data_IF_261992489033
#
_entry.id   IF_261992489033
#
_cell.length_a   1.000
_cell.length_b   1.000
_cell.length_c   1.000
_cell.angle_alpha   90.00
_cell.angle_beta   90.00
_cell.angle_gamma   90.00
#
_symmetry.space_group_name_H-M   'P 1'
#
loop_
_entity.id
_entity.type
_entity.pdbx_description
1 polymer ?
#
# COMPACT_ATOMS: atom_id res chain seq x y z
N UNK A 1 0.77 -6.56 -19.60
CA UNK A 1 0.29 -5.46 -18.92
C UNK A 1 0.21 -5.27 -17.45
N UNK A 2 1.04 -4.60 -16.79
CA UNK A 2 0.39 -4.91 -14.87
C UNK A 2 -0.85 -3.96 -15.52
N UNK A 3 -1.82 -4.64 -14.01
CA UNK A 3 -3.02 -4.06 -13.78
C UNK A 3 -2.90 -2.58 -12.57
N UNK A 4 -3.40 -1.38 -12.89
CA UNK A 4 -3.01 -0.49 -12.23
C UNK A 4 -4.03 -0.67 -11.20
N UNK A 5 -4.22 -0.10 -9.85
CA UNK A 5 -5.25 0.15 -8.44
C UNK A 5 -4.67 1.55 -8.16
N UNK A 6 -5.39 2.53 -8.68
CA UNK A 6 -5.22 3.69 -8.03
C UNK A 6 -5.88 3.69 -6.57
N UNK A 7 -5.30 4.97 -5.73
CA UNK A 7 -5.92 5.21 -4.42
C UNK A 7 -7.29 5.72 -4.52
N UNK A 8 -7.74 5.11 -3.63
CA UNK A 8 -9.08 6.33 -3.21
C UNK A 8 -8.75 7.40 -2.09
N UNK A 9 -8.71 8.55 -2.26
CA UNK A 9 -8.41 9.60 -1.53
C UNK A 9 -9.95 10.51 -0.97
N UNK A 10 -10.14 10.29 0.33
CA UNK A 10 -11.50 11.09 1.08
C UNK A 10 -10.68 12.61 0.67
N UNK A 11 -11.83 13.17 0.43
CA UNK A 11 -11.72 14.52 0.29
C UNK A 11 -11.15 15.42 1.01
N UNK A 12 -11.82 15.41 2.62
CA UNK A 12 -10.98 16.15 3.54
C UNK A 12 -8.95 15.92 3.39
N UNK A 13 -8.79 14.78 3.14
CA UNK A 13 -7.28 14.12 3.68
C UNK A 13 -6.39 14.32 1.42
N UNK A 14 -7.36 15.11 1.13
CA UNK A 14 -6.80 15.50 -0.24
C UNK A 14 -5.41 16.34 0.01
N UNK A 15 -6.40 17.37 0.71
CA UNK A 15 -5.47 18.73 0.67
C UNK A 15 -4.32 18.55 1.63
N UNK A 16 -4.16 18.06 2.73
CA UNK A 16 -3.27 17.18 3.31
C UNK A 16 -2.39 16.30 2.81
N UNK A 17 -2.69 15.12 1.50
CA UNK A 17 -1.81 14.04 1.32
C UNK A 17 -0.73 14.91 0.38
N UNK A 18 -1.44 16.42 -0.65
CA UNK A 18 -1.26 17.00 -1.65
C UNK A 18 0.22 17.65 -0.81
N UNK A 19 0.40 18.10 0.51
CA UNK A 19 1.51 19.01 1.25
C UNK A 19 2.36 18.35 1.02
N UNK A 20 2.69 16.88 1.28
CA UNK A 20 3.46 16.04 1.07
C UNK A 20 3.81 14.99 -0.66
N UNK A 21 3.09 15.75 -1.49
CA UNK A 21 3.27 15.21 -2.65
C UNK A 21 2.65 13.88 -3.19
N UNK A 22 1.35 13.95 -2.28
CA UNK A 22 0.88 12.36 -2.32
C UNK A 22 -0.90 12.90 -3.55
N UNK A 23 -1.13 12.77 -4.48
CA UNK A 23 -1.69 13.02 -4.99
C UNK A 23 -2.55 11.92 -6.01
N UNK A 24 -3.83 12.33 -6.32
CA UNK A 24 -4.69 10.78 -7.24
C UNK A 24 -3.05 10.02 -8.33
N UNK A 25 -3.34 11.45 -8.29
CA UNK A 25 -1.91 11.29 -10.32
C UNK A 25 -0.65 10.21 -9.65
N UNK A 26 0.04 10.30 -8.49
CA UNK A 26 1.19 9.57 -7.90
C UNK A 26 0.99 8.84 -6.97
N UNK A 27 -0.43 8.01 -6.51
CA UNK A 27 -0.78 7.48 -5.91
C UNK A 27 -1.20 5.84 -6.37
N UNK A 28 -0.97 4.55 -6.57
CA UNK A 28 -1.00 4.07 -7.15
C UNK A 28 -0.83 2.38 -7.08
N UNK A 29 -1.30 1.14 -6.69
CA UNK A 29 -0.32 0.05 -7.20
C UNK A 29 -0.41 -0.77 -8.08
N UNK A 30 0.54 -0.96 -9.02
CA UNK A 30 1.05 -1.37 -9.89
C UNK A 30 1.24 -3.26 -10.10
N UNK A 31 0.31 -4.47 -10.31
CA UNK A 31 0.02 -5.91 -10.23
C UNK A 31 0.64 -6.27 -11.79
N UNK A 32 1.83 -6.76 -11.53
CA UNK A 32 2.07 -7.14 -13.17
C UNK A 32 2.24 -8.82 -12.77
N UNK A 33 3.13 -9.22 -13.68
CA UNK A 33 3.14 -11.11 -13.90
C UNK A 33 4.19 -11.16 -12.57
N UNK A 34 5.28 -10.64 -12.64
CA UNK A 34 6.09 -10.92 -11.67
C UNK A 34 6.39 -10.21 -10.51
N UNK A 35 6.04 -8.54 -10.63
CA UNK A 35 6.50 -7.65 -9.91
C UNK A 35 5.51 -7.01 -9.66
N UNK A 36 5.19 -6.11 -8.11
CA UNK A 36 4.32 -5.20 -7.83
C UNK A 36 5.26 -4.37 -7.40
N UNK A 37 4.42 -3.09 -7.80
CA UNK A 37 5.01 -1.90 -7.28
C UNK A 37 3.74 -0.96 -6.40
N UNK A 38 3.80 -0.53 -5.71
CA UNK A 38 3.19 0.47 -4.53
C UNK A 38 3.36 2.05 -4.59
N UNK A 39 3.03 2.85 -5.55
CA UNK A 39 3.88 4.67 -5.56
C UNK A 39 2.55 5.56 -4.58
N UNK A 40 3.14 6.06 -4.15
CA UNK A 40 2.64 6.80 -3.05
C UNK A 40 3.23 8.38 -2.98
N UNK A 41 2.88 8.91 -3.50
CA UNK A 41 3.97 10.41 -3.63
C UNK A 41 5.31 10.11 -3.77
N UNK A 42 6.09 10.53 -3.02
CA UNK A 42 7.66 10.28 -2.91
C UNK A 42 7.99 9.08 -2.36
N UNK A 43 6.88 8.31 -1.60
CA UNK A 43 7.48 6.86 -1.39
C UNK A 43 7.10 5.77 -2.86
N UNK A 44 7.40 4.62 -2.50
CA UNK A 44 7.59 3.92 -3.73
C UNK A 44 7.91 2.25 -2.61
N UNK A 45 7.52 1.38 -3.01
CA UNK A 45 8.07 -0.09 -3.10
C UNK A 45 7.79 -0.78 -4.14
N UNK A 46 8.84 -1.72 -4.47
CA UNK A 46 8.88 -2.55 -5.58
C UNK A 46 9.40 -3.83 -4.94
N UNK A 47 8.49 -4.63 -5.20
CA UNK A 47 8.84 -6.04 -4.86
C UNK A 47 8.56 -7.03 -6.34
N UNK A 48 8.96 -8.51 -5.92
CA UNK A 48 8.47 -9.44 -6.22
C UNK A 48 6.66 -9.83 -6.17
N UNK A 49 6.07 -9.98 -6.96
CA UNK A 49 4.90 -10.45 -6.12
C UNK A 49 5.09 -12.44 -5.46
N UNK A 50 5.64 -12.61 -5.54
CA UNK A 50 6.24 -13.87 -4.88
C UNK A 50 6.49 -13.52 -3.82
N UNK A 51 6.92 -12.51 -3.45
CA UNK A 51 7.39 -12.20 -1.62
C UNK A 51 6.01 -11.84 -0.82
N UNK A 52 5.07 -11.68 -1.63
CA UNK A 52 4.25 -11.20 -1.29
C UNK A 52 3.06 -12.64 -0.20
N UNK A 53 3.61 -13.05 0.68
CA UNK A 53 2.97 -14.29 1.60
C UNK A 53 1.37 -13.83 1.40
N UNK A 54 0.81 -12.86 1.82
CA UNK A 54 -0.81 -13.11 2.13
C UNK A 54 -1.16 -11.77 2.00
N UNK A 55 -2.01 -11.30 2.25
CA UNK A 55 -3.39 -10.00 1.64
C UNK A 55 -4.26 -10.34 2.88
N UNK A 56 -4.83 -9.19 3.91
CA UNK A 56 -5.84 -8.92 4.44
C UNK A 56 -6.33 -7.81 3.94
N UNK A 57 -7.73 -7.44 3.82
CA UNK A 57 -8.73 -6.52 4.34
C UNK A 57 -8.33 -6.02 5.92
N UNK A 58 -8.28 -4.57 5.80
CA UNK A 58 -7.79 -3.59 6.71
C UNK A 58 -9.16 -2.43 7.39
N UNK A 59 -9.48 -2.17 8.42
CA UNK A 59 -10.25 -0.93 8.23
C UNK A 59 -11.62 -1.29 9.18
N UNK A 60 -12.34 -0.22 9.38
CA UNK A 60 -12.10 1.09 9.58
C UNK A 60 -10.89 1.71 10.61
N UNK A 61 -10.42 2.68 10.22
CA UNK A 61 -9.37 2.87 10.37
C UNK A 61 -9.29 4.78 11.29
N UNK A 62 -8.81 5.05 12.19
CA UNK A 62 -8.92 6.27 13.33
C UNK A 62 -8.34 6.96 12.40
N UNK A 63 -9.33 8.49 11.88
CA UNK A 63 -9.11 9.08 11.36
C UNK A 63 -7.88 10.00 10.87
N UNK A 64 -7.16 10.47 12.07
CA UNK A 64 -5.88 11.28 12.18
C UNK A 64 -4.49 10.26 11.96
N UNK A 65 -5.03 8.80 12.63
CA UNK A 65 -3.33 8.37 12.56
C UNK A 65 -3.34 7.72 11.11
N UNK A 66 -4.02 7.62 10.28
CA UNK A 66 -3.93 6.61 9.10
C UNK A 66 -3.62 7.96 7.73
N UNK A 67 -4.38 8.72 7.60
CA UNK A 67 -4.60 9.61 6.18
C UNK A 67 -3.29 10.42 6.03
N UNK A 68 -2.51 10.72 5.24
CA UNK A 68 -1.73 11.95 5.15
C UNK A 68 -0.11 10.99 3.97
N UNK A 69 0.73 10.98 5.01
CA UNK A 69 2.25 10.69 4.83
C UNK A 69 2.48 9.33 5.32
N UNK A 70 3.16 9.11 4.17
CA UNK A 70 3.71 7.20 4.06
C UNK A 70 3.85 7.10 6.03
N UNK A 71 3.48 6.33 6.89
CA UNK A 71 3.75 6.48 8.10
C UNK A 71 4.30 4.80 8.35
N UNK A 72 5.01 4.68 9.26
CA UNK A 72 6.08 3.58 9.81
C UNK A 72 5.58 3.58 11.28
N UNK A 73 4.84 2.26 11.54
CA UNK A 73 4.49 1.52 12.70
C UNK A 73 5.99 1.23 13.64
N UNK A 74 5.82 1.87 14.97
CA UNK A 74 7.00 1.71 15.75
C UNK A 74 7.32 0.47 15.97
N UNK A 75 6.52 -0.55 16.57
CA UNK A 75 6.50 -1.71 16.78
C UNK A 75 7.32 -3.19 15.99
N UNK A 76 6.55 -2.85 14.50
CA UNK A 76 6.96 -3.83 13.43
C UNK A 76 7.45 -3.59 12.54
N UNK A 77 7.61 -2.02 12.40
CA UNK A 77 8.16 -1.22 10.65
C UNK A 77 7.74 -1.45 9.92
N UNK A 78 5.85 -1.86 10.11
CA UNK A 78 5.19 -1.88 8.74
C UNK A 78 4.38 -0.66 8.36
N UNK A 79 4.73 -0.82 6.73
CA UNK A 79 4.62 0.95 6.37
C UNK A 79 3.01 1.21 5.66
N UNK A 80 2.59 2.11 5.97
CA UNK A 80 1.58 2.36 5.44
C UNK A 80 0.99 3.93 4.26
N UNK A 81 0.69 3.30 3.67
CA UNK A 81 0.48 4.26 2.45
C UNK A 81 -1.36 4.09 2.43
N UNK A 82 -1.54 5.44 3.02
CA UNK A 82 -2.70 5.35 3.37
C UNK A 82 -3.66 7.08 2.96
N UNK A 83 -4.68 6.81 2.08
CA UNK A 83 -4.86 8.68 1.62
C UNK A 83 -6.66 8.20 2.09
N UNK A 84 -7.30 7.54 2.96
CA UNK A 84 -8.81 7.17 3.58
C UNK A 84 -8.63 6.43 5.29
N UNK A 85 -9.54 6.30 5.44
CA UNK A 85 -9.91 5.69 6.91
C UNK A 85 -10.64 4.86 7.29
N UNK A 86 -11.33 3.91 5.85
CA UNK A 86 -12.32 3.33 5.50
C UNK A 86 -11.86 1.77 5.23
N UNK A 87 -11.17 1.81 4.11
CA UNK A 87 -10.51 0.50 4.31
C UNK A 87 -9.00 0.57 3.43
N UNK A 88 -8.42 -0.23 3.29
CA UNK A 88 -7.09 -0.73 2.88
C UNK A 88 -6.84 -2.60 2.86
N UNK A 89 -5.87 -2.11 2.26
CA UNK A 89 -5.55 -4.21 2.15
C UNK A 89 -3.87 -4.13 2.82
N UNK A 90 -3.82 -5.10 3.61
CA UNK A 90 -2.53 -5.53 4.37
C UNK A 90 -1.71 -6.54 3.19
N UNK A 91 -0.25 -6.32 2.76
CA UNK A 91 0.24 -6.76 1.90
C UNK A 91 1.64 -7.17 2.96
N UNK A 92 1.19 -8.78 3.21
CA UNK A 92 2.21 -9.54 4.32
C UNK A 92 3.68 -10.17 3.37
N UNK A 93 4.63 -9.50 3.63
CA UNK A 93 5.53 -10.19 2.98
C UNK A 93 6.37 -11.25 3.27
N UNK A 94 7.27 -12.13 2.55
CA UNK A 94 8.09 -12.79 3.20
C UNK A 94 9.17 -12.59 3.49
N UNK A 95 10.31 -11.77 2.68
CA UNK A 95 11.04 -10.75 3.30
C UNK A 95 10.93 -9.22 3.00
N UNK A 96 10.92 -8.95 4.45
CA UNK A 96 11.14 -7.27 4.62
C UNK A 96 11.38 -6.21 3.23
N UNK A 97 10.67 -5.64 3.19
CA UNK A 97 11.09 -4.81 1.65
C UNK A 97 11.38 -3.29 2.10
N UNK A 98 12.03 -2.28 1.42
CA UNK A 98 12.47 -0.91 1.24
C UNK A 98 10.97 0.01 1.04
N UNK A 99 11.34 1.19 1.17
CA UNK A 99 10.27 1.92 0.75
C UNK A 99 9.71 3.34 1.74
N UNK A 100 10.01 3.49 2.61
CA UNK A 100 9.94 4.78 3.48
C UNK A 100 11.23 6.00 3.13
N UNK A 101 12.29 5.02 3.21
CA UNK A 101 13.44 5.88 2.84
C UNK A 101 14.13 5.51 1.39
N UNK A 102 14.65 6.65 0.91
CA UNK A 102 15.12 6.18 -0.78
C UNK A 102 16.04 5.19 -0.59
N UNK A 103 17.01 4.93 0.87
CA UNK A 103 18.29 4.03 0.15
C UNK A 103 17.53 2.57 1.13
N UNK A 104 16.59 2.29 1.55
CA UNK A 104 15.72 0.94 1.67
C UNK A 104 16.73 0.50 3.71
N UNK A 105 17.25 1.27 4.03
CA UNK A 105 17.81 1.28 4.96
C UNK A 105 16.92 0.59 6.26
N UNK A 106 15.71 1.27 6.28
CA UNK A 106 14.56 0.48 6.42
C UNK A 106 13.74 -0.39 6.10
N UNK A 107 13.75 -1.36 6.65
CA UNK A 107 12.78 -2.53 5.97
C UNK A 107 11.49 -2.57 6.59
N UNK A 108 10.42 -2.98 5.79
CA UNK A 108 9.32 -2.58 6.19
C UNK A 108 8.56 -4.69 5.63
N UNK A 109 8.15 -5.22 7.08
CA UNK A 109 7.87 -6.92 6.56
C UNK A 109 6.03 -6.87 6.12
N UNK A 110 5.19 -5.44 6.56
CA UNK A 110 4.27 -5.31 5.72
C UNK A 110 3.74 -3.91 5.08
N UNK A 111 3.20 -3.98 4.24
CA UNK A 111 2.19 -2.74 3.66
C UNK A 111 1.14 -2.41 3.07
N UNK A 112 0.20 -1.46 4.25
CA UNK A 112 -1.08 -1.07 4.02
C UNK A 112 -0.89 -0.57 2.83
N UNK A 113 -1.81 -0.46 1.95
CA UNK A 113 -2.57 0.37 0.46
C UNK A 113 -3.88 0.74 0.74
N UNK A 114 -4.74 2.10 0.77
CA UNK A 114 -5.74 2.24 0.83
C UNK A 114 -6.34 2.74 -0.97
N UNK A 115 -6.28 1.13 -2.01
CA UNK A 115 -7.07 1.19 -3.14
C UNK A 115 -8.15 1.43 -3.24
N UNK A 116 -8.74 2.37 -3.83
CA UNK A 116 -10.23 2.28 -4.96
C UNK A 116 -10.92 1.06 -4.90
N UNK A 117 -10.32 0.20 -5.54
CA UNK A 117 -10.75 -1.31 -5.96
C UNK A 117 -9.93 -2.06 -4.85
N UNK A 118 -10.49 -2.67 -3.94
CA UNK A 118 -10.18 -3.32 -3.14
C UNK A 118 -9.74 -4.99 -3.31
N UNK A 119 -11.56 -4.96 -3.55
CA UNK A 119 -11.86 -6.45 -4.38
C UNK A 119 -10.85 -6.90 -5.69
N UNK A 120 -10.86 -5.55 -6.47
CA UNK A 120 -9.85 -6.20 -7.63
C UNK A 120 -8.71 -6.33 -7.12
N UNK A 121 -7.83 -5.76 -6.23
CA UNK A 121 -6.52 -6.18 -6.19
C UNK A 121 -6.22 -7.20 -5.22
N UNK A 122 -7.44 -7.70 -4.60
CA UNK A 122 -7.04 -8.60 -3.78
C UNK A 122 -7.27 -9.66 -4.75
N UNK A 123 -8.27 -9.72 -6.08
CA UNK A 123 -8.35 -10.83 -7.00
C UNK A 123 -7.24 -11.12 -7.85
N UNK A 124 -6.56 -9.70 -8.45
CA UNK A 124 -4.98 -9.72 -9.15
C UNK A 124 -4.52 -10.30 -8.23
N UNK A 125 -4.25 -10.33 -6.49
CA UNK A 125 -3.42 -11.16 -6.31
C UNK A 125 -3.65 -12.55 -6.43
N UNK A 126 -4.48 -13.05 -5.95
CA UNK A 126 -4.95 -14.19 -5.59
C UNK A 126 -5.16 -14.80 -7.30
N UNK A 127 -4.75 -14.50 -8.24
CA UNK A 127 -4.33 -15.19 -9.66
C UNK A 127 -3.16 -15.78 -9.13
N UNK A 128 -2.24 -14.55 -8.72
CA UNK A 128 -0.87 -15.15 -8.93
C UNK A 128 -0.69 -15.98 -7.45
N UNK A 129 -1.53 -16.81 -7.27
CA UNK A 129 -1.38 -17.46 -5.90
C UNK A 129 -1.20 -16.64 -4.28
N UNK A 130 -1.05 -15.54 -4.07
CA UNK A 130 -1.26 -14.92 -2.86
C UNK A 130 -2.67 -15.03 -2.39
N UNK A 131 -2.46 -15.44 -1.40
CA UNK A 131 -3.63 -16.27 -0.42
C UNK A 131 -3.88 -14.80 0.58
N UNK A 132 -5.27 -14.79 0.86
CA UNK A 132 -6.37 -14.05 1.55
C UNK A 132 -6.56 -14.58 3.20
N UNK A 133 -5.99 -13.84 3.95
CA UNK A 133 -6.46 -13.98 5.73
C UNK A 133 -7.78 -13.65 6.14
N UNK A 134 -8.32 -14.17 6.77
CA UNK A 134 -9.50 -13.73 7.33
C UNK A 134 -9.16 -12.02 8.00
#
# INVERSE_FOLDING_TARGET
>A
MPTRFPFRFDPTYRRLARLFGVTPERAWVDVGEEQLEARYGPWCVRTLVSNVASVQVTGPYAFLKTAGPARLAVTDRGLTFASNGDRGVCLLFRSPVGGIDRRGLIRHPELTVTVLDVNGLIEALARRNVERKP
#
